data_IF_743795783114
#
_entry.id   IF_743795783114
#
_cell.length_a   1.000
_cell.length_b   1.000
_cell.length_c   1.000
_cell.angle_alpha   90.00
_cell.angle_beta   90.00
_cell.angle_gamma   90.00
#
_symmetry.space_group_name_H-M   'P 1'
#
loop_
_entity.id
_entity.type
_entity.pdbx_description
1 polymer ?
#
# COMPACT_ATOMS: atom_id res chain seq x y z
N UNK A 1 -21.05 -54.65 -52.14
CA UNK A 1 -21.14 -54.00 -51.21
C UNK A 1 -19.78 -52.74 -50.57
N UNK A 2 -19.91 -51.54 -50.74
CA UNK A 2 -18.94 -50.72 -50.41
C UNK A 2 -19.50 -50.07 -49.02
N UNK A 3 -18.65 -50.66 -48.16
CA UNK A 3 -18.69 -50.05 -46.53
C UNK A 3 -18.40 -48.74 -46.26
N UNK A 4 -18.71 -47.53 -46.46
CA UNK A 4 -18.33 -46.32 -46.40
C UNK A 4 -18.48 -46.01 -44.83
N UNK A 5 -17.41 -45.79 -44.50
CA UNK A 5 -16.77 -45.23 -42.62
C UNK A 5 -17.05 -44.07 -42.63
N UNK A 6 -17.98 -43.75 -42.15
CA UNK A 6 -18.19 -41.55 -41.52
C UNK A 6 -17.52 -41.78 -40.47
N UNK A 7 -16.04 -40.74 -41.15
CA UNK A 7 -15.17 -40.39 -39.46
C UNK A 7 -15.96 -38.97 -39.33
N UNK A 8 -16.58 -39.25 -37.53
CA UNK A 8 -16.99 -38.00 -36.90
C UNK A 8 -15.96 -37.35 -36.30
N UNK A 9 -15.63 -36.32 -36.64
CA UNK A 9 -14.41 -35.39 -36.37
C UNK A 9 -15.20 -34.63 -34.76
N UNK A 10 -15.31 -35.31 -33.85
CA UNK A 10 -15.52 -34.77 -32.41
C UNK A 10 -14.56 -33.43 -32.39
N UNK A 11 -15.39 -32.18 -32.45
CA UNK A 11 -14.33 -30.63 -32.48
C UNK A 11 -14.68 -30.51 -30.65
N UNK A 12 -13.16 -30.69 -30.09
CA UNK A 12 -13.11 -30.50 -29.02
C UNK A 12 -12.89 -28.69 -28.49
N UNK A 13 -13.91 -28.60 -27.65
CA UNK A 13 -14.49 -27.22 -27.63
C UNK A 13 -13.24 -27.00 -26.41
N UNK A 14 -12.17 -26.03 -26.65
CA UNK A 14 -11.44 -25.71 -25.98
C UNK A 14 -12.20 -24.42 -24.75
N UNK A 15 -12.45 -24.76 -23.95
CA UNK A 15 -13.40 -23.76 -22.50
C UNK A 15 -11.89 -23.15 -22.38
N UNK A 16 -11.43 -21.74 -23.20
CA UNK A 16 -10.97 -20.90 -22.38
C UNK A 16 -11.33 -20.56 -20.76
N UNK A 17 -10.63 -21.06 -20.24
CA UNK A 17 -10.98 -19.92 -18.94
C UNK A 17 -11.62 -18.55 -18.99
N UNK A 18 -12.98 -18.50 -18.82
CA UNK A 18 -13.51 -17.10 -18.54
C UNK A 18 -12.98 -16.25 -17.65
N UNK A 19 -11.93 -15.12 -17.16
CA UNK A 19 -11.70 -14.89 -15.92
C UNK A 19 -13.36 -14.57 -15.66
N UNK A 20 -14.07 -14.89 -14.58
CA UNK A 20 -15.50 -13.85 -14.34
C UNK A 20 -14.99 -13.03 -13.50
N UNK A 21 -15.68 -11.89 -13.20
CA UNK A 21 -15.64 -10.66 -12.80
C UNK A 21 -16.06 -10.82 -11.30
N UNK A 22 -14.18 -10.40 -10.77
CA UNK A 22 -14.32 -10.31 -9.03
C UNK A 22 -15.40 -9.66 -8.31
N UNK A 23 -15.50 -9.75 -7.41
CA UNK A 23 -16.44 -8.57 -6.23
C UNK A 23 -15.76 -8.09 -5.30
N UNK A 24 -15.36 -7.26 -5.09
CA UNK A 24 -14.61 -6.55 -3.48
C UNK A 24 -15.45 -6.59 -2.33
N UNK A 25 -15.60 -6.76 -1.42
CA UNK A 25 -16.33 -6.79 -0.08
C UNK A 25 -15.38 -5.97 1.19
N UNK A 26 -16.40 -6.25 2.17
CA UNK A 26 -15.76 -6.11 3.12
C UNK A 26 -14.65 -6.50 3.80
N UNK A 27 -14.11 -7.98 3.17
CA UNK A 27 -13.39 -8.93 3.84
C UNK A 27 -11.86 -8.35 3.56
N UNK A 28 -11.98 -7.71 2.19
CA UNK A 28 -10.72 -6.81 1.46
C UNK A 28 -10.27 -5.50 2.05
N UNK A 29 -10.91 -4.94 2.71
CA UNK A 29 -10.77 -3.67 3.07
C UNK A 29 -10.10 -4.02 4.98
N UNK A 30 -8.96 -2.90 4.96
CA UNK A 30 -8.27 -2.87 6.36
C UNK A 30 -9.64 -3.28 7.73
N UNK A 31 -8.49 -3.76 8.56
CA UNK A 31 -8.97 -3.86 9.78
C UNK A 31 -8.19 -3.60 10.90
N UNK A 32 -8.85 -3.98 12.13
CA UNK A 32 -8.04 -4.08 13.41
C UNK A 32 -7.35 -5.04 13.36
N UNK A 33 -5.61 -5.03 14.03
CA UNK A 33 -4.77 -6.01 13.69
C UNK A 33 -3.97 -6.39 12.56
N UNK A 34 -4.48 -5.94 11.52
CA UNK A 34 -4.24 -5.96 9.91
C UNK A 34 -2.76 -4.91 10.13
N UNK A 35 -1.04 -5.78 9.63
CA UNK A 35 -0.15 -4.88 8.97
C UNK A 35 0.23 -5.04 7.63
N UNK A 36 -0.61 -3.68 7.00
CA UNK A 36 -0.34 -3.87 5.73
C UNK A 36 1.00 -3.34 4.87
N UNK A 37 1.33 -4.51 3.75
CA UNK A 37 3.08 -3.85 3.28
C UNK A 37 2.90 -3.49 2.24
N UNK A 38 3.11 -2.27 1.38
CA UNK A 38 3.14 -2.15 0.10
C UNK A 38 4.95 -1.41 -0.21
N UNK A 39 4.76 -1.60 -1.36
CA UNK A 39 5.96 -0.77 -1.97
C UNK A 39 5.63 0.52 -2.72
N UNK A 40 6.48 1.47 -2.40
CA UNK A 40 7.03 2.65 -3.03
C UNK A 40 7.43 2.43 -4.52
N UNK A 41 6.63 2.43 -5.50
CA UNK A 41 7.73 2.46 -6.69
C UNK A 41 8.11 3.82 -6.82
N UNK A 42 9.35 3.55 -7.70
CA UNK A 42 10.14 4.93 -8.58
C UNK A 42 9.15 5.24 -8.88
N UNK A 43 9.44 7.22 -9.41
CA UNK A 43 8.02 7.43 -10.47
C UNK A 43 8.14 7.24 -11.96
N UNK A 44 7.39 6.96 -12.33
CA UNK A 44 7.59 6.98 -13.84
C UNK A 44 6.38 7.85 -13.92
N UNK A 45 6.43 9.20 -14.89
CA UNK A 45 5.38 10.19 -15.35
C UNK A 45 4.84 8.88 -16.56
N UNK A 46 5.63 8.53 -17.67
CA UNK A 46 5.09 7.49 -18.54
C UNK A 46 3.71 6.70 -18.40
N UNK A 47 4.05 6.42 -17.28
CA UNK A 47 2.95 4.93 -17.23
C UNK A 47 1.45 5.09 -17.13
N UNK A 48 1.29 3.93 -17.85
CA UNK A 48 -0.12 3.69 -18.64
C UNK A 48 -1.34 3.51 -17.58
N UNK A 49 -1.33 4.53 -16.57
CA UNK A 49 -2.63 4.46 -15.69
C UNK A 49 -3.80 4.68 -15.73
N UNK A 50 -4.02 4.72 -17.28
CA UNK A 50 -5.31 5.30 -17.65
C UNK A 50 -6.21 4.47 -18.58
N UNK A 51 -5.87 3.57 -18.96
CA UNK A 51 -6.25 2.53 -19.76
C UNK A 51 -7.37 1.09 -19.13
N UNK A 52 -8.09 0.93 -19.43
CA UNK A 52 -9.25 0.45 -18.96
C UNK A 52 -10.43 -0.21 -19.53
N UNK A 53 -11.12 -1.12 -19.24
CA UNK A 53 -12.23 -1.60 -19.81
C UNK A 53 -12.56 -3.31 -18.97
N UNK A 54 -13.32 -3.27 -19.43
CA UNK A 54 -13.85 -4.61 -19.07
C UNK A 54 -12.81 -5.94 -19.75
N UNK A 55 -12.84 -6.79 -19.31
CA UNK A 55 -11.53 -7.84 -19.44
C UNK A 55 -10.24 -6.99 -19.72
N UNK A 56 -9.59 -5.78 -19.29
CA UNK A 56 -8.78 -5.49 -19.65
C UNK A 56 -6.95 -6.38 -18.70
N UNK A 57 -6.42 -6.11 -19.65
CA UNK A 57 -4.73 -6.90 -19.11
C UNK A 57 -3.94 -5.24 -18.71
N UNK A 58 -3.60 -5.60 -17.44
CA UNK A 58 -2.85 -4.14 -17.20
C UNK A 58 -1.42 -4.92 -16.81
N UNK A 59 -0.32 -4.67 -17.52
CA UNK A 59 1.26 -4.86 -17.08
C UNK A 59 1.88 -3.77 -16.60
N UNK A 60 2.46 -4.05 -15.48
CA UNK A 60 3.27 -3.83 -14.31
C UNK A 60 4.01 -3.82 -14.30
N UNK A 61 4.73 -5.12 -14.50
CA UNK A 61 5.59 -5.63 -13.87
C UNK A 61 7.30 -5.15 -13.99
N UNK A 62 7.54 -4.07 -14.45
CA UNK A 62 8.39 -3.53 -14.77
C UNK A 62 8.63 -2.51 -13.66
N UNK A 63 7.68 -2.22 -13.04
CA UNK A 63 7.85 -1.39 -11.41
C UNK A 63 9.02 -1.38 -10.91
N UNK A 64 9.38 -0.66 -10.61
CA UNK A 64 10.99 -0.81 -10.00
C UNK A 64 10.60 -0.59 -8.12
N UNK A 65 11.05 -0.83 -7.82
CA UNK A 65 10.82 -1.02 -6.23
C UNK A 65 11.65 0.30 -5.71
N UNK A 66 11.35 1.02 -4.92
CA UNK A 66 12.02 2.03 -3.70
C UNK A 66 11.42 1.85 -2.74
N UNK A 67 11.20 2.61 -1.39
CA UNK A 67 11.07 2.49 -0.19
C UNK A 67 9.59 1.26 0.32
N UNK A 68 10.08 0.41 1.10
CA UNK A 68 8.74 -0.30 1.49
C UNK A 68 8.29 0.41 2.55
N UNK A 69 6.87 0.16 2.82
CA UNK A 69 5.72 1.34 3.67
C UNK A 69 4.84 0.04 4.02
N UNK A 70 4.70 0.66 5.46
CA UNK A 70 3.69 -0.64 6.21
C UNK A 70 2.70 0.23 7.43
N UNK A 71 1.07 0.12 6.90
CA UNK A 71 0.56 0.81 7.51
C UNK A 71 -0.44 -0.28 8.51
N UNK A 72 -0.07 -0.05 9.89
CA UNK A 72 -0.80 -0.94 10.63
C UNK A 72 -2.59 -0.50 11.13
N UNK A 73 -2.94 -1.15 11.47
CA UNK A 73 -4.87 -0.65 11.49
C UNK A 73 -4.42 -1.53 13.22
N UNK A 74 -5.07 -0.71 13.77
CA UNK A 74 -5.44 -1.15 15.00
C UNK A 74 -6.57 -0.86 16.11
N UNK A 75 -7.66 -1.66 17.44
CA UNK A 75 -8.31 -0.97 17.32
C UNK A 75 -8.48 -0.22 17.92
N UNK A 76 -9.90 0.26 18.06
CA UNK A 76 -10.32 2.01 18.57
C UNK A 76 -10.30 2.01 20.15
N UNK A 77 -10.26 0.69 20.52
CA UNK A 77 -9.84 1.23 21.99
C UNK A 77 -8.48 0.78 22.80
N UNK A 78 -7.56 0.59 21.75
CA UNK A 78 -6.12 0.64 22.01
C UNK A 78 -5.60 2.47 21.73
N UNK A 79 -6.44 3.18 21.00
CA UNK A 79 -5.90 4.49 21.09
C UNK A 79 -6.25 5.51 22.29
N UNK A 80 -5.80 6.75 22.38
CA UNK A 80 -5.63 7.42 23.61
C UNK A 80 -7.47 7.19 24.04
N UNK A 81 -7.79 7.43 25.21
CA UNK A 81 -9.02 6.73 25.98
C UNK A 81 -10.11 8.30 25.43
N UNK A 82 -9.79 9.30 25.33
CA UNK A 82 -10.46 10.36 24.79
C UNK A 82 -10.97 10.03 23.29
N UNK A 83 -10.14 9.40 22.31
CA UNK A 83 -10.46 8.71 21.10
C UNK A 83 -11.61 7.57 21.34
N UNK A 84 -11.25 6.92 21.98
CA UNK A 84 -11.60 5.42 22.32
C UNK A 84 -13.18 5.75 22.57
N UNK A 85 -13.36 6.94 23.48
CA UNK A 85 -14.72 6.73 24.07
C UNK A 85 -15.32 7.53 22.99
N UNK A 86 -14.97 8.86 21.77
CA UNK A 86 -15.25 9.36 21.07
C UNK A 86 -15.79 8.45 19.82
N UNK A 87 -15.24 7.89 19.66
CA UNK A 87 -15.13 6.22 17.93
C UNK A 87 -15.66 5.19 18.67
N UNK A 88 -16.07 5.12 20.10
CA UNK A 88 -16.74 4.14 20.20
C UNK A 88 -17.47 3.03 19.50
N UNK A 89 -17.15 1.63 19.03
CA UNK A 89 -17.92 0.92 18.09
C UNK A 89 -19.51 0.45 18.74
N UNK A 90 -20.34 1.34 18.97
CA UNK A 90 -21.73 1.16 19.57
C UNK A 90 -22.78 1.54 18.09
N UNK A 91 -23.75 0.99 18.22
CA UNK A 91 -24.52 1.26 16.95
C UNK A 91 -25.69 2.49 17.00
N UNK A 92 -25.38 2.72 18.23
CA UNK A 92 -26.46 4.34 18.58
C UNK A 92 -25.06 5.65 18.31
N UNK A 93 -23.65 5.25 18.26
CA UNK A 93 -22.75 6.39 17.82
C UNK A 93 -22.68 6.46 16.74
N UNK A 94 -23.22 8.07 16.34
CA UNK A 94 -23.07 8.53 15.04
C UNK A 94 -21.39 8.62 14.44
N UNK A 95 -20.75 8.77 15.35
CA UNK A 95 -18.53 8.59 14.83
C UNK A 95 -18.50 7.31 15.29
N UNK A 96 -19.27 6.41 15.44
CA UNK A 96 -18.58 4.98 15.39
C UNK A 96 -17.79 4.62 14.72
N UNK A 97 -16.55 4.12 15.22
CA UNK A 97 -15.42 3.62 14.26
C UNK A 97 -14.91 2.00 14.93
N UNK A 98 -14.75 1.47 13.91
CA UNK A 98 -14.27 -0.27 14.68
C UNK A 98 -12.69 -1.03 14.41
N UNK A 99 -12.32 0.49 13.52
CA UNK A 99 -10.38 0.23 13.41
C UNK A 99 -9.52 1.94 13.45
N UNK A 100 -8.47 1.85 13.50
CA UNK A 100 -7.95 3.14 13.38
C UNK A 100 -6.68 2.93 12.85
N UNK A 101 -6.15 3.79 12.45
CA UNK A 101 -4.64 3.85 12.05
C UNK A 101 -3.42 5.16 12.11
N UNK A 102 -2.10 5.03 12.89
CA UNK A 102 -1.44 6.45 12.91
C UNK A 102 -1.53 7.55 11.83
N UNK A 103 -1.38 8.04 12.06
CA UNK A 103 -1.31 9.33 10.81
C UNK A 103 -2.95 9.91 10.46
N UNK A 104 -2.47 11.19 9.88
CA UNK A 104 -4.04 11.92 8.87
C UNK A 104 -3.54 11.97 7.65
N UNK A 105 -4.84 12.25 7.31
CA UNK A 105 -5.03 13.08 5.90
C UNK A 105 -5.26 14.43 5.76
N UNK A 106 -4.46 14.94 7.02
CA UNK A 106 -4.97 16.46 7.63
C UNK A 106 -3.52 17.18 6.73
N UNK A 107 -4.42 18.21 5.78
CA UNK A 107 -2.95 18.57 4.61
C UNK A 107 -2.58 20.45 5.34
N UNK A 108 -1.20 20.14 5.29
CA UNK A 108 -0.36 21.08 5.93
C UNK A 108 -0.59 20.39 7.36
N UNK A 109 -0.56 19.66 7.76
CA UNK A 109 -0.60 19.29 9.24
C UNK A 109 0.90 19.41 9.99
N UNK A 110 2.04 19.81 9.26
CA UNK A 110 3.37 20.39 9.62
C UNK A 110 3.53 21.21 9.85
N UNK A 111 2.50 22.20 9.80
CA UNK A 111 2.36 23.83 10.03
C UNK A 111 1.43 23.88 10.93
N UNK A 112 0.63 23.13 11.50
CA UNK A 112 -0.18 22.88 12.73
C UNK A 112 0.42 22.30 13.85
N UNK A 113 0.79 22.60 15.11
CA UNK A 113 1.34 22.35 16.51
C UNK A 113 0.73 20.74 16.98
N UNK A 114 0.15 20.09 16.05
CA UNK A 114 -0.57 18.64 16.18
C UNK A 114 0.72 17.50 16.41
N UNK A 115 -0.15 16.86 17.19
CA UNK A 115 1.24 15.42 17.45
C UNK A 115 -0.01 14.59 17.27
N UNK A 116 1.20 13.68 17.22
CA UNK A 116 0.67 11.59 17.20
C UNK A 116 -1.08 11.74 16.51
N UNK A 117 -1.24 12.59 15.40
CA UNK A 117 -2.57 12.20 14.48
C UNK A 117 -3.12 10.53 14.16
N UNK A 118 -3.86 10.68 14.53
CA UNK A 118 -4.95 9.23 14.19
C UNK A 118 -6.57 9.50 12.90
N UNK A 119 -6.11 8.47 12.29
CA UNK A 119 -7.58 8.39 11.44
C UNK A 119 -8.59 6.94 11.80
N UNK A 120 -9.96 7.31 11.92
CA UNK A 120 -10.59 6.20 12.29
C UNK A 120 -11.95 6.25 11.30
N UNK A 121 -11.74 4.79 10.96
CA UNK A 121 -12.55 4.61 9.92
C UNK A 121 -13.60 3.57 10.57
N UNK A 122 -14.48 3.29 10.08
CA UNK A 122 -15.81 2.57 10.00
C UNK A 122 -15.90 1.27 8.60
N UNK A 123 -15.98 -0.10 9.27
CA UNK A 123 -16.68 -0.63 8.10
C UNK A 123 -17.89 -1.65 8.64
N UNK A 124 -18.57 -1.87 7.37
CA UNK A 124 -19.77 -2.98 7.81
C UNK A 124 -19.87 -3.52 6.11
N UNK A 125 -20.54 -4.37 5.98
CA UNK A 125 -21.14 -5.25 5.03
C UNK A 125 -21.59 -4.45 3.93
N UNK A 126 -21.74 -3.02 4.06
CA UNK A 126 -22.23 -2.32 3.17
C UNK A 126 -21.44 -0.90 3.23
N UNK A 127 -20.24 -0.49 3.24
CA UNK A 127 -19.59 0.56 3.85
C UNK A 127 -18.05 0.37 4.53
N UNK A 128 -17.18 1.16 3.57
CA UNK A 128 -15.24 1.62 4.00
C UNK A 128 -15.47 2.74 4.10
N UNK A 129 -15.62 3.64 5.14
CA UNK A 129 -15.82 4.86 5.93
C UNK A 129 -14.84 5.61 6.45
N UNK A 130 -14.43 6.84 6.54
CA UNK A 130 -13.30 7.83 7.00
C UNK A 130 -14.35 8.31 8.34
N UNK A 131 -14.42 8.25 9.52
CA UNK A 131 -15.53 8.88 10.09
C UNK A 131 -14.58 10.06 10.86
N UNK A 132 -13.52 9.79 11.16
CA UNK A 132 -12.60 11.02 11.78
C UNK A 132 -11.51 10.62 12.37
N UNK A 133 -10.95 11.61 12.45
CA UNK A 133 -9.23 11.95 13.59
C UNK A 133 -9.06 12.39 14.44
N UNK A 134 -8.22 12.10 15.13
CA UNK A 134 -7.88 12.88 16.61
C UNK A 134 -6.31 13.34 16.27
N UNK A 135 -6.00 13.96 17.32
CA UNK A 135 -4.98 14.67 17.21
C UNK A 135 -4.35 15.48 18.42
N UNK A 136 -3.37 15.54 19.09
CA UNK A 136 -2.68 16.09 20.26
C UNK A 136 -2.22 17.61 19.61
N UNK A 137 -2.65 18.47 20.57
CA UNK A 137 -2.75 20.18 20.52
C UNK A 137 -1.87 20.25 22.06
N UNK A 138 -0.66 20.94 21.93
CA UNK A 138 0.17 20.74 23.10
C UNK A 138 -0.14 19.92 24.33
N UNK A 139 -0.34 18.87 24.02
CA UNK A 139 -0.35 17.39 24.79
C UNK A 139 -1.67 17.10 25.04
N UNK A 140 -3.13 17.60 24.52
CA UNK A 140 -4.41 17.19 24.60
C UNK A 140 -4.48 16.71 24.02
N UNK A 141 -5.21 15.38 23.84
CA UNK A 141 -5.74 14.51 22.85
C UNK A 141 -7.19 15.29 22.45
N UNK A 142 -7.31 15.88 21.01
CA UNK A 142 -8.22 16.69 20.25
C UNK A 142 -8.95 15.68 19.31
N UNK A 143 -10.08 14.77 19.56
CA UNK A 143 -11.08 14.46 18.33
C UNK A 143 -11.59 15.39 17.46
N UNK A 144 -11.30 15.32 16.38
CA UNK A 144 -12.29 15.57 15.36
C UNK A 144 -12.78 14.68 14.59
N UNK A 145 -14.25 14.95 15.10
CA UNK A 145 -15.40 14.20 13.96
C UNK A 145 -15.65 14.72 12.93
N UNK A 146 -15.87 14.13 12.08
CA UNK A 146 -16.49 14.89 10.43
C UNK A 146 -17.85 14.86 10.72
N UNK A 147 -18.63 16.40 10.23
CA UNK A 147 -19.91 17.06 9.73
C UNK A 147 -20.39 15.86 8.94
N UNK A 148 -19.59 15.43 7.93
CA UNK A 148 -20.24 14.95 7.19
C UNK A 148 -18.84 13.71 6.67
N UNK A 149 -19.12 12.59 6.51
CA UNK A 149 -18.08 11.44 7.02
C UNK A 149 -17.88 11.19 5.31
N UNK A 150 -16.38 10.95 4.91
CA UNK A 150 -15.79 10.22 3.72
C UNK A 150 -16.13 9.08 3.60
N UNK A 151 -17.02 8.21 3.00
CA UNK A 151 -17.73 7.29 2.15
C UNK A 151 -16.45 6.93 1.36
N UNK A 152 -15.67 6.32 1.44
CA UNK A 152 -14.60 5.93 0.56
C UNK A 152 -15.27 4.88 -0.71
N UNK A 153 -15.84 3.58 -0.23
CA UNK A 153 -16.47 2.42 -0.78
C UNK A 153 -18.15 2.59 -0.57
N UNK A 154 -18.50 2.20 -1.63
CA UNK A 154 -20.31 1.92 -1.31
C UNK A 154 -20.44 -0.32 -1.48
N UNK A 155 -19.99 -0.84 -0.54
CA UNK A 155 -19.19 -2.31 -0.83
C UNK A 155 -21.13 -2.96 -0.90
N UNK A 156 -20.52 -4.45 -1.23
CA UNK A 156 -19.55 -4.71 -2.62
C UNK A 156 -19.48 -3.60 -3.63
N UNK A 157 -18.30 -4.01 -3.96
CA UNK A 157 -17.60 -3.19 -5.17
C UNK A 157 -17.94 -4.17 -6.39
N UNK A 158 -18.36 -3.73 -7.51
CA UNK A 158 -18.69 -4.14 -8.85
C UNK A 158 -18.16 -3.55 -10.32
N UNK A 159 -17.79 -3.73 -10.99
CA UNK A 159 -17.69 -3.14 -12.40
C UNK A 159 -18.78 -2.50 -12.90
N UNK A 160 -18.16 -0.93 -13.04
CA UNK A 160 -19.96 0.06 -13.13
C UNK A 160 -20.67 0.55 -11.84
N UNK A 161 -20.06 0.23 -11.28
CA UNK A 161 -20.49 1.30 -10.04
C UNK A 161 -20.08 2.66 -9.99
N UNK A 162 -20.62 3.15 -9.77
CA UNK A 162 -20.31 5.23 -9.46
C UNK A 162 -21.08 5.66 -8.59
N UNK A 163 -20.56 6.31 -7.83
CA UNK A 163 -21.02 6.83 -6.78
C UNK A 163 -20.44 8.47 -6.51
N UNK A 164 -20.97 9.47 -5.89
CA UNK A 164 -20.53 10.69 -4.96
C UNK A 164 -20.96 10.67 -3.99
N UNK A 165 -19.59 11.21 -3.13
CA UNK A 165 -19.78 11.51 -1.86
C UNK A 165 -19.36 12.88 -1.41
N UNK A 166 -19.99 13.62 -0.20
CA UNK A 166 -19.43 15.26 0.76
C UNK A 166 -19.06 14.70 1.81
N UNK A 167 -17.78 15.13 2.06
CA UNK A 167 -17.51 14.86 3.47
C UNK A 167 -16.59 16.54 3.72
N UNK A 168 -17.04 17.00 5.41
CA UNK A 168 -16.24 17.68 5.74
C UNK A 168 -15.91 17.93 7.22
N UNK A 169 -15.08 18.43 7.75
CA UNK A 169 -14.40 18.38 9.07
C UNK A 169 -13.93 19.83 9.28
N UNK A 170 -13.79 20.02 10.93
CA UNK A 170 -13.12 21.30 11.37
C UNK A 170 -12.05 21.11 12.70
N UNK A 171 -11.40 21.91 12.44
CA UNK A 171 -10.09 21.76 13.70
C UNK A 171 -10.13 22.90 13.98
N UNK A 172 -10.52 23.67 15.78
CA UNK A 172 -10.18 25.18 16.11
C UNK A 172 -8.80 25.01 16.96
N UNK A 173 -8.03 25.99 16.39
CA UNK A 173 -7.37 25.93 17.36
C UNK A 173 -7.12 27.18 18.25
N UNK A 174 -7.29 27.20 19.61
CA UNK A 174 -7.85 28.26 20.27
C UNK A 174 -6.81 29.39 20.17
N UNK A 175 -7.03 31.07 19.88
CA UNK A 175 -6.44 31.88 19.91
C UNK A 175 -5.23 31.82 18.79
N UNK A 176 -5.25 30.94 17.55
CA UNK A 176 -4.43 30.58 16.60
C UNK A 176 -5.03 30.48 15.28
N UNK A 177 -5.99 29.87 14.99
CA UNK A 177 -6.54 29.55 13.56
C UNK A 177 -7.52 28.85 13.82
N UNK A 178 -8.54 28.16 12.93
CA UNK A 178 -9.43 27.72 12.43
C UNK A 178 -8.95 27.21 10.97
N UNK A 179 -9.05 25.92 11.15
CA UNK A 179 -8.54 25.13 9.80
C UNK A 179 -9.93 24.20 9.43
N UNK A 180 -10.69 24.97 8.19
CA UNK A 180 -11.98 23.61 7.80
C UNK A 180 -11.25 23.07 6.60
N UNK A 181 -11.48 21.40 6.39
CA UNK A 181 -11.75 21.12 5.00
C UNK A 181 -13.04 20.27 4.71
N UNK A 182 -13.33 20.73 3.38
CA UNK A 182 -14.57 20.11 2.87
C UNK A 182 -14.15 19.23 1.22
N UNK A 183 -14.56 17.94 0.96
CA UNK A 183 -14.48 16.94 0.00
C UNK A 183 -15.60 16.79 -0.72
N UNK A 184 -15.70 16.74 -2.39
CA UNK A 184 -16.59 15.84 -2.96
C UNK A 184 -15.32 14.43 -3.34
N UNK A 185 -16.04 13.57 -3.41
CA UNK A 185 -15.35 11.84 -3.96
C UNK A 185 -16.23 11.39 -5.13
N UNK A 186 -15.66 11.41 -6.25
CA UNK A 186 -16.42 10.82 -7.44
C UNK A 186 -15.49 9.81 -7.18
N UNK A 187 -16.43 8.48 -7.12
CA UNK A 187 -15.89 7.11 -7.33
C UNK A 187 -16.30 6.43 -8.23
N UNK A 188 -15.57 5.67 -8.93
CA UNK A 188 -16.22 4.69 -10.35
C UNK A 188 -15.37 3.67 -10.22
N UNK A 189 -15.92 1.92 -10.52
CA UNK A 189 -14.89 1.15 -10.90
C UNK A 189 -15.15 0.67 -12.43
N UNK A 190 -14.20 1.04 -13.37
CA UNK A 190 -13.82 2.06 -14.12
C UNK A 190 -13.45 0.42 -15.41
N UNK A 191 -13.23 -0.17 -14.61
CA UNK A 191 -12.22 -1.59 -15.29
C UNK A 191 -12.34 -2.85 -14.62
N UNK A 192 -12.17 -3.52 -14.89
CA UNK A 192 -12.06 -5.03 -14.32
C UNK A 192 -11.04 -6.50 -15.43
N UNK A 193 -10.33 -7.18 -14.67
CA UNK A 193 -9.70 -8.22 -15.24
C UNK A 193 -8.49 -8.21 -14.63
N UNK A 194 -7.08 -8.52 -15.72
CA UNK A 194 -5.95 -9.19 -14.73
C UNK A 194 -4.87 -7.89 -14.78
N UNK A 195 -4.15 -7.82 -13.54
CA UNK A 195 -2.97 -6.84 -13.17
C UNK A 195 -1.51 -7.57 -13.14
N UNK A 196 -0.33 -7.77 -13.69
CA UNK A 196 0.56 -7.93 -13.69
C UNK A 196 1.27 -6.71 -12.80
N UNK A 197 2.03 -7.04 -11.65
CA UNK A 197 3.06 -6.83 -10.71
C UNK A 197 4.28 -6.89 -10.83
N UNK A 198 5.65 -6.52 -9.78
CA UNK A 198 6.17 -7.24 -9.59
C UNK A 198 6.18 -8.34 -8.94
N UNK A 199 5.24 -8.37 -7.72
CA UNK A 199 4.54 -9.04 -7.11
C UNK A 199 3.99 -10.23 -7.62
N UNK A 200 3.78 -10.20 -8.59
CA UNK A 200 2.80 -11.51 -9.75
C UNK A 200 1.72 -10.82 -10.59
N UNK A 201 0.66 -11.78 -10.46
CA UNK A 201 -0.23 -11.35 -11.33
C UNK A 201 -2.09 -11.62 -10.24
N UNK A 202 -2.87 -10.86 -10.87
CA UNK A 202 -3.88 -11.07 -9.72
C UNK A 202 -4.91 -10.54 -10.66
N UNK A 203 -6.13 -10.93 -10.63
CA UNK A 203 -7.39 -10.74 -11.11
C UNK A 203 -8.10 -9.61 -9.79
N UNK A 204 -8.29 -8.09 -10.70
CA UNK A 204 -8.89 -7.13 -10.07
C UNK A 204 -9.81 -6.51 -10.36
N UNK A 205 -10.77 -5.40 -9.65
CA UNK A 205 -11.26 -4.69 -10.22
C UNK A 205 -10.60 -2.81 -10.10
N UNK A 206 -10.25 -2.07 -10.93
CA UNK A 206 -10.11 -1.08 -11.13
C UNK A 206 -10.70 0.38 -10.70
N UNK A 207 -10.61 0.98 -9.21
CA UNK A 207 -11.37 1.82 -8.93
C UNK A 207 -10.70 3.08 -8.85
N UNK A 208 -11.32 4.16 -9.98
CA UNK A 208 -11.24 5.32 -9.64
C UNK A 208 -11.90 6.25 -9.22
N UNK A 209 -11.19 7.10 -7.80
CA UNK A 209 -11.66 7.93 -7.07
C UNK A 209 -10.92 9.72 -7.79
N UNK A 210 -12.13 10.30 -7.81
CA UNK A 210 -11.35 11.98 -8.10
C UNK A 210 -12.13 12.78 -7.17
N UNK A 211 -11.01 13.46 -6.42
CA UNK A 211 -11.11 14.24 -4.71
C UNK A 211 -11.20 15.55 -5.34
N UNK A 212 -12.15 16.42 -5.30
CA UNK A 212 -12.42 17.69 -5.54
C UNK A 212 -12.55 18.60 -3.93
N UNK A 213 -11.38 18.83 -3.58
CA UNK A 213 -11.00 19.31 -1.81
C UNK A 213 -10.88 21.23 -1.71
N UNK A 214 -11.41 21.85 -0.84
CA UNK A 214 -11.16 22.99 -0.43
C UNK A 214 -10.71 23.03 0.79
N UNK A 215 -10.26 24.16 1.27
CA UNK A 215 -9.45 24.44 2.48
C UNK A 215 -10.38 25.74 3.19
N UNK A 216 -10.72 26.00 4.42
CA UNK A 216 -11.37 27.02 4.67
C UNK A 216 -10.00 27.48 5.76
N UNK A 217 -9.27 28.57 5.81
CA UNK A 217 -8.54 28.96 7.00
C UNK A 217 -8.77 30.20 7.36
N UNK A 218 -9.24 30.20 8.54
CA UNK A 218 -9.37 31.28 9.45
C UNK A 218 -8.06 32.10 10.65
N UNK A 219 -7.62 32.90 10.70
CA UNK A 219 -6.30 33.52 11.38
C UNK A 219 -6.91 34.35 12.73
N UNK A 220 -7.39 34.10 13.70
CA UNK A 220 -7.56 35.14 14.74
C UNK A 220 -7.24 36.17 15.05
N UNK A 221 -5.72 35.46 15.29
CA UNK A 221 -5.02 36.95 15.15
C UNK A 221 -4.54 38.24 14.33
N UNK A 222 -4.71 37.87 13.32
CA UNK A 222 -4.72 38.75 11.89
C UNK A 222 -6.20 39.12 11.60
N UNK A 223 -7.71 38.34 12.02
CA UNK A 223 -8.62 39.28 11.58
C UNK A 223 -8.99 38.47 10.17
N UNK A 224 -8.54 37.75 9.49
CA UNK A 224 -8.22 37.20 8.05
C UNK A 224 -8.35 35.57 7.75
N UNK A 225 -9.45 35.99 6.67
CA UNK A 225 -9.99 34.01 6.19
C UNK A 225 -9.79 34.00 5.16
N UNK A 226 -9.27 32.74 4.74
CA UNK A 226 -8.77 32.72 3.04
C UNK A 226 -9.84 31.41 2.85
N UNK A 227 -10.16 30.79 1.76
CA UNK A 227 -10.61 29.45 1.31
C UNK A 227 -9.68 29.57 -0.32
N UNK A 228 -9.07 28.13 -0.33
CA UNK A 228 -8.45 27.71 -1.23
C UNK A 228 -8.72 26.40 -1.65
N UNK A 229 -9.22 26.41 -3.22
CA UNK A 229 -9.62 25.54 -3.69
C UNK A 229 -8.20 24.76 -3.88
N UNK A 230 -8.67 23.26 -3.75
CA UNK A 230 -7.14 22.14 -4.58
C UNK A 230 -7.20 22.23 -5.38
N UNK A 231 -5.91 21.36 -6.42
CA UNK A 231 -5.39 20.98 -7.17
C UNK A 231 -6.58 19.48 -7.07
N UNK A 232 -7.03 19.50 -8.32
CA UNK A 232 -8.11 17.77 -8.19
C UNK A 232 -6.87 16.44 -7.82
N UNK A 233 -7.41 15.44 -7.16
CA UNK A 233 -6.54 14.15 -6.54
C UNK A 233 -7.57 13.40 -7.71
N UNK A 234 -6.69 12.56 -8.24
CA UNK A 234 -6.92 11.03 -9.16
C UNK A 234 -6.37 9.93 -7.98
N UNK A 235 -7.21 9.01 -7.83
CA UNK A 235 -6.59 7.56 -7.03
C UNK A 235 -7.21 6.84 -8.00
N UNK A 236 -6.08 6.01 -8.44
CA UNK A 236 -6.82 4.84 -9.10
C UNK A 236 -6.32 3.13 -8.32
N UNK A 237 -6.74 2.41 -8.39
CA UNK A 237 -6.97 1.53 -7.27
C UNK A 237 -7.27 -0.27 -7.87
N UNK A 238 -6.23 -0.63 -8.26
CA UNK A 238 -6.67 -2.10 -8.69
C UNK A 238 -6.94 -3.32 -6.78
N UNK A 239 -7.88 -3.46 -6.85
CA UNK A 239 -8.65 -4.52 -6.10
C UNK A 239 -8.60 -5.54 -5.95
N UNK A 240 -8.17 -6.41 -5.60
CA UNK A 240 -8.10 -7.80 -6.00
C UNK A 240 -9.14 -8.62 -4.32
N UNK A 241 -9.50 -9.79 -4.82
CA UNK A 241 -9.69 -10.65 -3.67
C UNK A 241 -8.78 -11.31 -2.74
N UNK A 242 -9.16 -11.44 -1.29
CA UNK A 242 -7.82 -11.81 -0.55
C UNK A 242 -6.80 -10.58 -0.06
N UNK A 243 -6.98 -9.64 -0.61
CA UNK A 243 -5.88 -8.91 -0.06
C UNK A 243 -6.64 -7.40 0.35
N UNK A 244 -6.01 -6.63 0.87
CA UNK A 244 -6.50 -5.66 2.10
C UNK A 244 -6.20 -4.24 1.58
N UNK A 245 -5.16 -4.66 0.43
CA UNK A 245 -4.29 -3.51 0.85
C UNK A 245 -4.25 -3.53 -1.60
N UNK A 246 -4.39 -2.12 -2.42
CA UNK A 246 -4.26 -2.37 -4.06
C UNK A 246 -3.36 -3.30 -4.24
N UNK A 247 -3.67 -3.87 -5.16
CA UNK A 247 -2.64 -4.76 -6.07
C UNK A 247 -1.29 -3.28 -6.56
N UNK A 248 -2.10 -2.44 -7.10
CA UNK A 248 -1.29 -1.38 -7.52
C UNK A 248 -2.20 -0.43 -6.75
N UNK A 249 -2.02 1.03 -7.09
CA UNK A 249 -2.49 2.42 -6.18
C UNK A 249 -1.35 3.02 -6.90
N UNK A 250 -2.18 4.20 -8.16
CA UNK A 250 -1.97 5.30 -8.65
C UNK A 250 -2.58 6.76 -8.33
N UNK A 251 -1.57 7.57 -7.56
CA UNK A 251 -1.71 8.57 -7.39
C UNK A 251 -1.65 9.96 -8.29
N UNK A 252 -2.79 10.97 -8.36
CA UNK A 252 -2.35 12.12 -9.20
C UNK A 252 -2.70 13.40 -8.96
N UNK A 253 -2.16 14.21 -9.30
CA UNK A 253 -2.53 15.92 -9.16
C UNK A 253 -2.95 16.65 -10.09
N UNK A 254 -3.88 17.37 -10.25
CA UNK A 254 -3.97 18.15 -11.65
C UNK A 254 -2.99 19.52 -11.52
N UNK A 255 -2.08 19.85 -12.17
CA UNK A 255 -0.92 20.83 -12.05
C UNK A 255 -1.06 21.82 -13.36
N UNK A 256 -1.78 22.77 -13.40
CA UNK A 256 -1.24 23.73 -14.58
C UNK A 256 -2.67 22.95 -15.94
N UNK A 257 -3.55 22.48 -15.76
CA UNK A 257 -4.99 21.31 -16.20
C UNK A 257 -4.00 20.18 -16.86
N UNK A 258 -2.73 19.57 -16.27
CA UNK A 258 -2.06 18.16 -16.69
C UNK A 258 -2.54 17.20 -15.59
N UNK A 259 -2.77 16.23 -15.46
CA UNK A 259 -3.07 15.42 -14.67
C UNK A 259 -1.15 14.60 -14.46
N UNK A 260 -0.65 14.57 -13.42
CA UNK A 260 0.57 14.51 -13.32
C UNK A 260 0.75 13.53 -11.99
N UNK A 261 1.60 12.13 -12.21
CA UNK A 261 1.73 11.25 -11.16
C UNK A 261 2.06 11.89 -10.18
N UNK A 262 1.71 11.73 -8.69
CA UNK A 262 2.07 12.01 -6.96
C UNK A 262 2.90 10.58 -6.79
N UNK A 263 2.38 10.00 -7.10
CA UNK A 263 3.18 8.48 -6.12
C UNK A 263 2.45 7.21 -7.02
N UNK A 264 3.01 6.27 -6.39
CA UNK A 264 2.50 4.81 -6.98
C UNK A 264 3.40 3.71 -6.20
N UNK A 265 2.34 3.37 -5.69
CA UNK A 265 2.35 2.00 -4.55
C UNK A 265 2.10 0.53 -5.31
N UNK A 266 2.40 -0.46 -5.11
CA UNK A 266 2.28 -1.76 -5.46
C UNK A 266 2.12 -2.78 -3.95
N UNK A 267 1.06 -3.67 -3.95
CA UNK A 267 1.66 -4.93 -3.08
C UNK A 267 2.35 -5.68 -3.02
N UNK A 268 3.32 -5.30 -1.87
CA UNK A 268 4.80 -6.22 -1.70
C UNK A 268 4.25 -7.40 -0.39
N UNK A 269 5.23 -8.50 -0.26
CA UNK A 269 5.24 -8.56 1.25
C UNK A 269 6.96 -7.97 1.58
N UNK A 270 7.12 -8.38 2.72
CA UNK A 270 8.28 -7.55 3.46
C UNK A 270 9.34 -8.36 3.22
N UNK A 271 10.51 -7.07 3.02
CA UNK A 271 11.74 -7.77 2.02
C UNK A 271 12.85 -8.36 3.34
N UNK A 272 12.82 -9.48 3.05
CA UNK A 272 13.92 -10.37 3.89
C UNK A 272 14.87 -11.48 3.21
N UNK A 273 15.60 -11.22 3.56
CA UNK A 273 16.74 -12.39 3.10
C UNK A 273 17.25 -13.04 4.46
N UNK A 274 17.51 -14.56 4.26
CA UNK A 274 17.83 -15.59 5.24
C UNK A 274 18.22 -16.42 4.84
N UNK A 275 19.69 -16.69 5.42
CA UNK A 275 20.04 -18.19 4.91
C UNK A 275 19.67 -19.36 5.47
N UNK A 276 19.67 -20.22 4.30
CA UNK A 276 18.56 -21.54 4.86
C UNK A 276 19.85 -22.71 5.68
N UNK A 277 19.41 -22.72 6.20
CA UNK A 277 20.04 -24.43 7.31
C UNK A 277 19.90 -24.91 7.15
N UNK A 278 20.71 -26.50 6.94
CA UNK A 278 22.06 -26.53 7.93
C UNK A 278 23.31 -25.69 6.95
N UNK A 279 24.12 -24.37 7.98
CA UNK A 279 25.26 -23.96 7.14
C UNK A 279 25.79 -25.44 7.50
N UNK A 280 27.75 -25.21 6.70
CA UNK A 280 28.93 -25.84 7.28
C UNK A 280 29.07 -25.74 8.64
N UNK A 281 28.81 -26.73 9.50
CA UNK A 281 29.68 -26.80 11.09
C UNK A 281 30.78 -26.35 11.31
N UNK A 282 31.67 -26.21 10.09
CA UNK A 282 33.21 -25.61 10.35
C UNK A 282 33.57 -24.79 9.22
N UNK A 283 33.91 -24.06 9.07
CA UNK A 283 34.15 -23.14 8.14
C UNK A 283 35.97 -23.29 7.81
N UNK A 284 36.83 -23.97 7.47
CA UNK A 284 38.27 -23.82 6.72
C UNK A 284 38.99 -22.60 6.23
N UNK A 285 39.72 -22.24 6.47
CA UNK A 285 40.17 -20.63 5.87
C UNK A 285 40.62 -21.26 4.40
N UNK A 286 40.55 -20.41 3.61
CA UNK A 286 40.43 -20.15 2.35
C UNK A 286 39.04 -21.45 1.61
N UNK A 287 38.80 -22.35 2.04
CA UNK A 287 37.87 -23.23 1.66
C UNK A 287 36.25 -22.15 1.11
N UNK A 288 35.95 -22.68 -0.12
CA UNK A 288 34.98 -22.29 -0.63
C UNK A 288 33.75 -22.84 0.08
N UNK A 289 32.52 -22.13 0.29
CA UNK A 289 31.42 -22.44 0.55
C UNK A 289 30.22 -22.32 0.05
N UNK A 290 29.24 -23.03 0.16
CA UNK A 290 27.81 -22.76 -0.26
C UNK A 290 27.42 -21.48 0.55
N UNK A 291 26.60 -20.42 0.43
CA UNK A 291 25.74 -19.90 1.39
C UNK A 291 24.40 -20.22 0.48
N UNK A 292 23.28 -21.44 0.59
CA UNK A 292 22.04 -20.81 0.62
C UNK A 292 21.33 -20.15 1.18
N UNK A 293 20.58 -18.82 0.13
CA UNK A 293 19.83 -17.87 0.89
C UNK A 293 17.86 -18.09 0.06
N UNK A 294 17.10 -17.77 0.98
CA UNK A 294 15.87 -17.61 0.46
C UNK A 294 15.92 -16.18 0.93
N UNK A 295 14.86 -15.62 -0.23
CA UNK A 295 14.38 -14.11 -0.08
C UNK A 295 13.10 -14.29 -0.08
N UNK A 296 12.38 -12.94 0.26
CA UNK A 296 10.96 -13.04 0.11
C UNK A 296 10.54 -11.17 -0.05
N UNK A 297 9.71 -10.63 -0.81
CA UNK A 297 9.50 -8.86 -1.40
C UNK A 297 10.35 -9.11 -2.49
N UNK A 298 9.68 -7.77 -2.85
CA UNK A 298 10.43 -7.39 -4.57
C UNK A 298 11.82 -6.93 -4.23
N UNK A 299 12.98 -7.15 -5.21
CA UNK A 299 13.97 -6.52 -5.17
C UNK A 299 14.10 -6.62 -6.92
N UNK A 300 14.59 -5.19 -7.21
CA UNK A 300 14.98 -4.69 -8.69
C UNK A 300 15.87 -5.75 -9.23
N UNK A 301 16.25 -5.87 -10.07
CA UNK A 301 16.88 -6.56 -11.45
C UNK A 301 17.74 -5.48 -11.47
N UNK A 302 17.64 -4.02 -11.38
CA UNK A 302 18.66 -3.30 -12.14
C UNK A 302 18.30 -2.76 -13.24
N UNK A 303 18.39 -1.49 -14.04
CA UNK A 303 18.52 -0.61 -15.47
C UNK A 303 18.97 0.67 -15.45
N UNK A 304 19.04 1.21 -16.29
CA UNK A 304 19.39 2.50 -16.79
C UNK A 304 19.58 3.69 -15.44
N UNK A 305 18.65 3.44 -14.85
CA UNK A 305 19.03 4.39 -13.54
C UNK A 305 18.13 3.91 -12.10
N UNK A 306 18.22 2.53 -12.31
CA UNK A 306 17.53 1.04 -11.01
C UNK A 306 18.89 1.05 -10.62
N UNK A 307 19.37 0.88 -9.68
CA UNK A 307 20.27 -0.14 -8.77
C UNK A 307 19.56 -1.44 -8.90
N UNK A 308 20.88 -2.73 -9.00
CA UNK A 308 20.31 -4.16 -8.81
C UNK A 308 20.73 -4.15 -7.46
N UNK A 309 20.14 -5.14 -6.85
CA UNK A 309 20.32 -5.66 -5.64
C UNK A 309 21.73 -6.71 -5.51
N UNK A 310 22.17 -6.33 -4.42
CA UNK A 310 23.78 -7.06 -4.80
C UNK A 310 23.88 -7.30 -3.16
N UNK A 311 23.36 -8.83 -3.05
CA UNK A 311 23.26 -9.60 -2.25
C UNK A 311 24.89 -9.82 -1.08
N UNK A 312 24.94 -9.74 -0.26
CA UNK A 312 26.53 -9.65 0.28
C UNK A 312 26.63 -10.99 1.32
N UNK A 313 27.17 -11.93 1.08
CA UNK A 313 27.67 -12.77 2.41
C UNK A 313 28.56 -12.32 3.17
N UNK A 314 28.36 -12.04 4.80
CA UNK A 314 29.55 -11.57 5.49
C UNK A 314 29.29 -12.66 6.44
N UNK A 315 30.92 -12.42 7.27
CA UNK A 315 31.59 -13.89 8.18
C UNK A 315 32.19 -12.55 9.24
N UNK A 316 31.41 -13.35 10.48
CA UNK A 316 32.09 -12.61 11.86
C UNK A 316 33.47 -12.57 12.62
N UNK A 317 33.86 -11.86 13.00
CA UNK A 317 34.79 -12.55 13.83
C UNK A 317 34.83 -13.51 14.51
N UNK A 318 36.34 -14.07 15.37
CA UNK A 318 36.45 -15.41 16.11
C UNK A 318 35.49 -15.69 17.10
N UNK A 319 34.83 -14.50 17.44
CA UNK A 319 33.48 -14.45 18.67
C UNK A 319 32.21 -14.26 18.08
N UNK A 320 32.18 -14.11 16.95
CA UNK A 320 30.98 -14.16 16.47
C UNK A 320 30.13 -12.30 16.38
N UNK A 321 31.41 -11.86 16.30
CA UNK A 321 31.03 -10.21 16.70
C UNK A 321 30.82 -10.02 14.84
N UNK A 322 29.90 -9.06 14.35
CA UNK A 322 29.60 -8.58 12.74
C UNK A 322 30.12 -6.89 12.70
N UNK A 323 30.66 -6.61 14.16
CA UNK A 323 30.92 -5.14 13.65
C UNK A 323 32.22 -4.54 12.68
N UNK A 324 33.38 -5.68 12.87
CA UNK A 324 34.24 -5.37 11.27
C UNK A 324 33.98 -6.83 10.54
N UNK A 325 32.51 -7.24 10.36
CA UNK A 325 32.56 -8.48 9.73
C UNK A 325 33.28 -8.23 8.29
N UNK A 326 33.43 -9.50 7.72
CA UNK A 326 34.58 -9.36 6.17
C UNK A 326 33.49 -10.44 5.28
N UNK A 327 32.98 -9.39 4.02
CA UNK A 327 31.97 -9.53 2.98
C UNK A 327 32.99 -11.06 2.12
N UNK A 328 32.55 -12.33 2.20
CA UNK A 328 33.08 -13.12 1.63
C UNK A 328 32.16 -13.59 0.07
N UNK A 329 31.94 -13.07 -0.11
CA UNK A 329 30.71 -13.84 -1.20
C UNK A 329 29.59 -12.54 -1.55
N UNK A 330 29.05 -12.44 -2.99
CA UNK A 330 27.63 -11.60 -3.32
C UNK A 330 27.52 -12.28 -4.55
N UNK A 331 26.29 -11.35 -4.63
CA UNK A 331 25.28 -11.95 -5.94
C UNK A 331 24.91 -10.95 -6.03
N UNK A 332 24.57 -10.18 -8.03
CA UNK A 332 23.30 -9.79 -8.03
C UNK A 332 22.29 -10.90 -8.20
N UNK A 333 21.09 -10.66 -7.48
CA UNK A 333 19.66 -11.36 -7.79
C UNK A 333 18.55 -10.84 -7.08
N UNK A 334 17.36 -11.23 -8.03
CA UNK A 334 16.10 -10.78 -7.08
C UNK A 334 15.17 -11.89 -6.62
N UNK A 335 15.93 -13.21 -6.56
CA UNK A 335 15.58 -14.08 -6.02
C UNK A 335 16.16 -15.08 -5.11
N UNK A 336 15.71 -16.38 -4.40
CA UNK A 336 16.22 -16.73 -4.02
C UNK A 336 17.45 -17.76 -4.46
N UNK A 337 18.27 -17.96 -4.00
CA UNK A 337 19.57 -18.64 -4.94
C UNK A 337 20.93 -19.16 -3.79
N UNK A 338 21.89 -19.25 -4.38
CA UNK A 338 23.32 -19.32 -3.62
C UNK A 338 24.79 -18.65 -3.53
N UNK A 339 25.20 -18.22 -2.77
CA UNK A 339 26.39 -16.98 -2.62
C UNK A 339 26.93 -18.16 -2.80
N UNK A 340 28.44 -17.88 -3.71
CA UNK A 340 29.21 -18.81 -3.44
C UNK A 340 30.39 -18.10 -2.69
N UNK A 341 31.12 -18.66 -1.54
CA UNK A 341 31.27 -17.70 -0.61
C UNK A 341 32.87 -18.43 -0.81
N UNK A 342 33.85 -17.66 -0.12
CA UNK A 342 35.67 -17.75 -0.27
C UNK A 342 36.09 -17.47 1.15
N UNK A 343 35.85 -18.45 2.03
CA UNK A 343 36.76 -17.73 3.99
C UNK A 343 37.87 -17.16 3.32
N UNK A 344 38.06 -16.01 4.27
CA UNK A 344 39.85 -15.77 3.87
C UNK A 344 41.01 -16.61 4.50
N UNK A 345 42.18 -16.70 3.76
CA UNK A 345 43.07 -17.82 4.11
C UNK A 345 43.85 -17.15 5.58
N UNK A 346 43.43 -16.19 6.12
CA UNK A 346 44.14 -15.67 7.03
C UNK A 346 42.64 -15.43 8.50
N UNK A 347 41.72 -16.35 8.23
CA UNK A 347 40.72 -16.26 9.34
C UNK A 347 40.97 -16.89 9.99
N UNK A 348 40.76 -16.31 11.55
CA UNK A 348 41.89 -17.01 12.82
C UNK A 348 40.81 -18.23 13.16
N UNK A 349 41.17 -18.80 13.96
CA UNK A 349 39.93 -20.14 14.93
C UNK A 349 39.08 -19.31 16.01
N UNK A 350 37.71 -19.87 15.86
CA UNK A 350 36.88 -19.03 16.62
C UNK A 350 35.93 -20.03 16.43
N UNK A 351 34.73 -19.68 17.13
CA UNK A 351 33.53 -20.31 18.06
C UNK A 351 32.40 -19.73 17.19
N UNK A 352 32.53 -18.53 16.74
CA UNK A 352 31.87 -17.53 16.36
C UNK A 352 31.38 -17.48 15.16
#
# INVERSE_FOLDING_TARGET
>A
MIRTSTLVFLAALSTLPLAAQITVGQNEMPHAGDELYRTRALLNPFLDYASTGAAYTWDFSNLAAGDQDVKAYQTVGSTNLVYALVYADIFFNPNRANHATSGSDIPFYQLLPITDPFTFYYRSASTYTKVGMGAGLAGIPVPITFEDQDEIYELPLQYGDANSDFSSWSISLPTLAHYGYQQTRDTEVDGWGAITTPAGSFDVLRVKSTLAGEDTINIDTLGVGFTIERPLVREYKWLAQGLRVPVLQVNTSEIFGFEVITDIFFYDLPRSIEVVQPLAATLCPGAAEDVPYEVTGVFNEGGFLILENDFIAQLSDANGDFTNAVDIGSIEATGSGVINALIPANTPFGTG
#
